data_IF_016805046671
#
_entry.id   IF_016805046671
#
_cell.length_a   1.000
_cell.length_b   1.000
_cell.length_c   1.000
_cell.angle_alpha   90.00
_cell.angle_beta   90.00
_cell.angle_gamma   90.00
#
_symmetry.space_group_name_H-M   'P 1'
#
loop_
_entity.id
_entity.type
_entity.pdbx_description
1 polymer ?
#
# COMPACT_ATOMS: atom_id res chain seq x y z
N UNK A 1 12.02 -2.70 4.88
CA UNK A 1 11.39 -3.10 3.27
C UNK A 1 10.56 -4.26 3.62
N UNK A 2 9.07 -3.54 3.46
CA UNK A 2 8.14 -4.77 3.31
C UNK A 2 7.55 -5.26 2.09
N UNK A 3 7.62 -6.87 1.98
CA UNK A 3 7.38 -7.71 1.12
C UNK A 3 5.44 -7.60 0.62
N UNK A 4 5.31 -6.91 0.05
CA UNK A 4 3.66 -6.58 -0.31
C UNK A 4 3.37 -7.94 -0.72
N UNK A 5 2.71 -9.00 -0.07
CA UNK A 5 2.29 -10.37 -0.19
C UNK A 5 0.76 -9.95 -1.09
N UNK A 6 1.07 -9.59 -2.16
CA UNK A 6 0.07 -9.70 -2.98
C UNK A 6 -0.95 -10.80 -3.06
N UNK A 7 -1.86 -10.81 -2.54
CA UNK A 7 -3.35 -11.86 -2.85
C UNK A 7 -3.67 -12.04 -4.29
N UNK A 8 -3.34 -12.75 -4.90
CA UNK A 8 -3.80 -12.90 -6.04
C UNK A 8 -5.65 -13.73 -5.82
N UNK A 9 -6.84 -13.40 -6.39
CA UNK A 9 -7.96 -14.25 -6.07
C UNK A 9 -8.63 -14.57 -7.22
N UNK A 10 -8.53 -15.88 -7.61
CA UNK A 10 -9.36 -16.80 -8.26
C UNK A 10 -8.21 -17.76 -9.36
N UNK A 11 -8.47 -18.65 -10.37
CA UNK A 11 -8.01 -19.27 -11.12
C UNK A 11 -7.76 -18.37 -12.14
N UNK A 12 -5.97 -18.42 -12.49
CA UNK A 12 -5.09 -17.79 -12.99
C UNK A 12 -5.53 -18.23 -14.97
N UNK A 13 -6.16 -17.23 -15.64
CA UNK A 13 -6.50 -17.22 -16.88
C UNK A 13 -5.15 -17.66 -17.98
N UNK A 14 -5.17 -18.38 -18.73
CA UNK A 14 -4.03 -18.21 -20.40
C UNK A 14 -4.59 -17.45 -21.16
N UNK A 15 -3.71 -16.65 -21.32
CA UNK A 15 -4.51 -15.77 -22.63
C UNK A 15 -3.36 -16.02 -23.86
N UNK A 16 -2.71 -15.48 -24.47
CA UNK A 16 -2.48 -15.64 -26.07
C UNK A 16 -0.98 -16.04 -25.47
N UNK A 17 -0.32 -17.06 -26.50
CA UNK A 17 1.16 -17.22 -26.69
C UNK A 17 1.40 -16.97 -27.92
N UNK A 18 2.38 -16.11 -27.93
CA UNK A 18 3.25 -15.76 -29.36
C UNK A 18 4.74 -16.32 -29.60
N UNK A 19 4.88 -16.91 -30.75
CA UNK A 19 6.38 -17.67 -31.03
C UNK A 19 6.97 -16.85 -32.23
N UNK A 20 7.63 -16.05 -31.99
CA UNK A 20 8.62 -15.44 -32.64
C UNK A 20 9.62 -15.93 -32.74
N UNK A 21 10.31 -15.87 -33.94
CA UNK A 21 11.97 -16.31 -34.72
C UNK A 21 12.68 -14.84 -35.37
N UNK A 22 13.61 -15.07 -34.66
CA UNK A 22 14.79 -13.84 -34.67
C UNK A 22 15.81 -14.18 -35.57
N UNK A 23 16.22 -14.03 -36.35
CA UNK A 23 17.48 -13.85 -36.95
C UNK A 23 18.65 -13.44 -36.39
N UNK A 24 19.50 -14.42 -35.93
CA UNK A 24 20.58 -13.49 -35.24
C UNK A 24 21.47 -12.65 -36.48
N UNK A 25 20.90 -11.65 -36.69
CA UNK A 25 21.50 -10.87 -38.08
C UNK A 25 23.08 -10.55 -37.35
N UNK A 26 23.91 -11.38 -38.84
CA UNK A 26 25.27 -10.53 -38.55
C UNK A 26 25.27 -9.37 -39.22
N UNK A 27 25.44 -8.40 -37.84
CA UNK A 27 25.24 -6.94 -38.02
C UNK A 27 25.93 -6.27 -36.64
N UNK A 28 26.98 -6.77 -36.42
CA UNK A 28 27.84 -6.10 -35.59
C UNK A 28 28.79 -7.62 -34.80
N UNK A 29 30.09 -7.59 -34.67
CA UNK A 29 30.75 -7.67 -33.49
C UNK A 29 30.72 -6.79 -32.37
N UNK A 30 29.24 -6.63 -32.01
CA UNK A 30 29.22 -6.13 -30.63
C UNK A 30 29.63 -7.96 -30.24
N UNK A 31 30.65 -7.63 -29.94
CA UNK A 31 31.30 -9.61 -29.47
C UNK A 31 30.35 -9.84 -28.65
N UNK A 32 30.37 -10.65 -28.36
CA UNK A 32 29.82 -11.75 -27.50
C UNK A 32 31.24 -10.91 -26.39
N UNK A 33 31.16 -10.10 -25.64
CA UNK A 33 31.43 -10.25 -24.33
C UNK A 33 31.13 -11.11 -23.96
N UNK A 34 31.89 -12.28 -24.16
CA UNK A 34 31.93 -13.21 -22.77
C UNK A 34 31.22 -13.09 -21.89
N UNK A 35 30.55 -13.95 -21.14
CA UNK A 35 30.50 -13.41 -19.52
C UNK A 35 31.77 -13.89 -18.98
N UNK A 36 32.44 -13.05 -19.54
CA UNK A 36 34.05 -12.59 -19.02
C UNK A 36 33.38 -12.90 -17.32
N UNK A 37 34.19 -13.76 -16.39
CA UNK A 37 33.72 -13.97 -15.03
C UNK A 37 33.85 -12.10 -14.71
N UNK A 38 34.69 -11.30 -15.46
CA UNK A 38 34.79 -10.24 -15.05
C UNK A 38 33.92 -9.36 -15.14
N UNK A 39 32.78 -9.37 -16.44
CA UNK A 39 31.81 -8.32 -16.39
C UNK A 39 30.36 -8.50 -15.58
N UNK A 40 30.12 -9.87 -15.10
CA UNK A 40 29.66 -10.24 -14.32
C UNK A 40 29.68 -9.75 -12.61
N UNK A 41 31.02 -10.36 -12.36
CA UNK A 41 31.99 -9.67 -11.39
C UNK A 41 31.60 -7.96 -11.36
N UNK A 42 31.67 -7.55 -12.10
CA UNK A 42 31.77 -5.86 -12.43
C UNK A 42 30.64 -5.31 -12.09
N UNK A 43 29.57 -6.21 -12.52
CA UNK A 43 28.26 -5.47 -12.43
C UNK A 43 27.96 -6.02 -10.68
N UNK A 44 28.07 -7.17 -10.31
CA UNK A 44 27.91 -7.39 -9.23
C UNK A 44 28.34 -6.67 -7.86
N UNK A 45 29.94 -6.20 -8.23
CA UNK A 45 30.47 -4.94 -7.63
C UNK A 45 29.87 -3.89 -7.48
N UNK A 46 29.44 -3.72 -8.67
CA UNK A 46 28.60 -2.36 -9.30
C UNK A 46 26.92 -2.19 -8.66
N UNK A 47 26.36 -3.15 -8.08
CA UNK A 47 25.43 -3.56 -7.92
C UNK A 47 25.42 -3.53 -6.26
N UNK A 48 26.34 -4.02 -5.75
CA UNK A 48 27.13 -4.14 -4.19
C UNK A 48 27.53 -2.91 -3.96
N UNK A 49 28.34 -1.70 -4.70
CA UNK A 49 28.33 -0.65 -3.98
C UNK A 49 27.55 0.18 -4.15
N UNK A 50 26.40 0.28 -5.12
CA UNK A 50 25.41 0.69 -5.39
C UNK A 50 24.35 1.01 -4.02
N UNK A 51 24.28 -0.45 -3.52
CA UNK A 51 23.48 -0.67 -2.49
C UNK A 51 24.18 -0.19 -1.08
N UNK A 52 25.80 -0.20 -0.74
CA UNK A 52 26.28 0.54 0.00
C UNK A 52 26.53 1.87 0.16
N UNK A 53 26.38 2.54 -1.12
CA UNK A 53 26.08 3.72 -1.21
C UNK A 53 24.85 4.23 -0.84
N UNK A 54 24.19 3.73 -1.62
CA UNK A 54 22.66 3.69 -0.79
C UNK A 54 22.00 3.54 0.80
N UNK A 55 22.79 2.82 1.07
CA UNK A 55 22.96 2.50 2.65
C UNK A 55 23.99 3.55 3.22
N UNK A 56 24.67 3.55 3.12
CA UNK A 56 25.87 4.87 3.47
C UNK A 56 25.32 6.32 3.55
N UNK A 57 24.17 6.29 2.36
CA UNK A 57 23.44 7.56 2.07
C UNK A 57 22.42 7.60 3.34
N UNK A 58 21.98 6.25 3.98
CA UNK A 58 20.76 6.64 4.43
C UNK A 58 21.19 7.33 6.15
N UNK A 59 22.17 6.26 6.14
CA UNK A 59 23.42 5.90 7.38
C UNK A 59 23.63 8.03 7.55
N UNK A 60 24.10 8.04 6.69
CA UNK A 60 24.46 9.64 6.64
C UNK A 60 23.08 10.73 6.89
N UNK A 61 22.75 10.65 6.62
CA UNK A 61 21.31 10.99 6.47
C UNK A 61 20.21 11.11 7.86
N UNK A 62 20.32 9.84 8.43
CA UNK A 62 20.22 9.28 9.73
C UNK A 62 21.25 10.04 10.83
N UNK A 63 22.52 10.15 10.35
CA UNK A 63 23.39 10.70 11.69
C UNK A 63 23.30 12.20 11.64
N UNK A 64 22.87 12.51 10.31
CA UNK A 64 23.11 14.41 10.28
C UNK A 64 21.41 14.28 10.86
N UNK A 65 19.93 13.71 10.62
CA UNK A 65 18.99 14.39 11.40
C UNK A 65 19.10 14.05 13.11
N UNK A 66 19.96 12.89 13.68
CA UNK A 66 19.97 12.61 14.55
C UNK A 66 20.95 13.63 15.38
N UNK A 67 21.93 14.09 14.60
CA UNK A 67 23.12 15.28 15.39
C UNK A 67 22.51 16.44 15.49
N UNK A 68 21.18 16.64 14.25
CA UNK A 68 20.84 18.02 14.51
C UNK A 68 19.74 17.75 15.86
N UNK A 69 19.42 17.07 15.93
CA UNK A 69 18.26 16.66 16.86
C UNK A 69 18.65 16.89 18.65
N UNK A 70 20.12 16.13 18.58
CA UNK A 70 20.75 16.37 19.81
C UNK A 70 21.41 17.84 19.66
N UNK A 71 22.11 18.34 18.49
CA UNK A 71 22.38 19.77 19.25
C UNK A 71 21.37 20.75 19.41
N UNK A 72 19.94 20.16 18.73
CA UNK A 72 19.04 21.03 18.91
C UNK A 72 18.24 20.46 20.82
N UNK A 73 18.40 19.15 20.96
CA UNK A 73 18.33 18.31 22.50
C UNK A 73 18.94 19.38 23.54
N UNK A 74 20.28 19.85 23.44
CA UNK A 74 20.88 20.35 23.58
C UNK A 74 20.84 21.55 24.41
N UNK A 75 20.77 22.08 23.39
CA UNK A 75 19.80 23.97 23.30
C UNK A 75 18.70 23.87 23.32
N UNK A 76 17.41 23.34 23.81
CA UNK A 76 16.03 22.95 23.88
C UNK A 76 16.07 23.35 25.28
N UNK A 77 14.92 24.03 25.40
CA UNK A 77 14.55 24.51 27.07
C UNK A 77 13.47 23.73 27.14
N UNK A 78 13.69 22.74 28.29
CA UNK A 78 12.75 21.82 28.60
C UNK A 78 11.01 23.18 29.47
N UNK A 79 10.67 23.48 28.66
CA UNK A 79 8.90 23.92 28.79
C UNK A 79 7.85 22.76 29.56
N UNK A 80 7.75 21.97 29.85
CA UNK A 80 7.31 20.87 30.57
C UNK A 80 6.03 21.17 31.66
N UNK A 81 6.41 22.12 32.64
CA UNK A 81 6.46 23.16 33.46
C UNK A 81 4.56 22.67 33.77
N UNK A 82 3.72 22.86 34.58
CA UNK A 82 2.54 22.87 34.55
C UNK A 82 1.45 24.03 34.21
N UNK A 83 2.32 25.07 33.91
CA UNK A 83 1.95 26.18 33.11
C UNK A 83 1.33 25.64 32.39
N UNK A 84 0.12 26.23 32.12
CA UNK A 84 -1.27 25.50 30.99
C UNK A 84 -1.33 27.16 29.87
N UNK A 85 -0.69 26.93 29.08
CA UNK A 85 -0.62 28.19 28.40
C UNK A 85 0.48 28.06 26.92
N UNK A 86 -0.26 28.63 25.65
CA UNK A 86 0.70 28.85 25.09
C UNK A 86 1.31 30.35 24.95
N UNK A 87 1.31 31.23 25.78
CA UNK A 87 1.91 32.45 26.63
C UNK A 87 2.80 32.19 27.15
N UNK A 88 2.79 31.08 28.30
CA UNK A 88 4.05 30.42 29.17
C UNK A 88 4.68 29.87 28.48
N UNK A 89 4.81 28.87 27.42
CA UNK A 89 5.85 28.64 26.36
C UNK A 89 6.41 29.38 25.61
N UNK A 90 5.98 30.64 25.56
CA UNK A 90 6.25 31.44 24.43
C UNK A 90 7.36 32.23 25.59
N UNK A 91 6.79 32.80 27.05
CA UNK A 91 7.50 33.16 27.99
C UNK A 91 8.68 32.21 28.19
N UNK A 92 8.69 31.02 28.30
CA UNK A 92 10.00 30.13 28.58
C UNK A 92 10.56 29.97 27.00
N UNK A 93 10.24 30.26 25.99
CA UNK A 93 11.34 30.40 25.06
C UNK A 93 11.54 31.81 25.06
N UNK A 94 11.33 32.64 25.30
CA UNK A 94 12.18 33.90 25.76
C UNK A 94 13.54 33.81 26.65
N UNK A 95 13.20 33.02 27.83
CA UNK A 95 14.11 32.65 28.45
C UNK A 95 15.34 32.26 27.80
N UNK A 96 15.11 31.69 26.35
CA UNK A 96 16.36 30.56 25.58
C UNK A 96 17.23 31.84 24.99
N UNK A 97 18.23 32.63 25.34
CA UNK A 97 19.04 33.94 25.49
C UNK A 97 19.94 33.61 24.15
N UNK A 98 19.77 32.49 22.99
CA UNK A 98 20.60 32.44 21.92
C UNK A 98 19.76 31.71 20.34
N UNK A 99 19.91 32.54 19.11
CA UNK A 99 19.71 32.20 18.09
C UNK A 99 18.68 31.06 17.88
N UNK A 100 18.27 30.06 18.21
CA UNK A 100 17.34 28.80 17.55
C UNK A 100 16.29 28.72 19.00
N UNK A 101 15.32 28.96 19.10
CA UNK A 101 14.41 28.88 20.26
C UNK A 101 13.54 27.41 19.83
N UNK A 102 14.69 26.32 19.78
CA UNK A 102 13.27 25.09 20.10
C UNK A 102 12.98 24.98 21.48
N UNK A 103 11.71 24.68 21.54
CA UNK A 103 11.26 24.72 22.93
C UNK A 103 10.27 23.06 22.37
N UNK A 104 10.91 22.28 23.90
CA UNK A 104 10.70 21.16 24.00
C UNK A 104 9.02 21.13 25.13
N UNK A 105 8.26 20.43 25.02
CA UNK A 105 7.21 20.30 25.43
C UNK A 105 6.35 19.01 24.82
N UNK A 106 6.24 18.16 25.75
CA UNK A 106 5.18 17.13 26.30
C UNK A 106 3.50 17.03 26.83
N UNK A 107 2.72 16.81 26.72
CA UNK A 107 1.71 16.51 27.23
C UNK A 107 0.33 15.65 26.59
N UNK A 108 -0.59 15.57 27.31
CA UNK A 108 -1.54 14.33 26.55
C UNK A 108 -1.66 15.51 25.53
N UNK A 109 -2.40 14.29 24.23
CA UNK A 109 -3.09 14.83 22.98
C UNK A 109 -4.11 14.66 22.87
N UNK A 110 -4.98 15.77 22.44
CA UNK A 110 -6.28 16.10 22.69
C UNK A 110 -6.42 16.53 20.81
N UNK A 111 -7.13 15.24 20.20
CA UNK A 111 -7.53 15.03 18.62
C UNK A 111 -8.47 14.80 17.86
N UNK A 112 -8.64 14.73 16.60
CA UNK A 112 -9.92 14.02 16.06
C UNK A 112 -9.37 14.38 14.53
N UNK A 113 -9.92 12.91 13.66
CA UNK A 113 -9.18 13.28 12.40
C UNK A 113 -10.17 12.30 11.88
N UNK A 114 -11.24 13.23 10.60
CA UNK A 114 -12.12 12.56 10.11
C UNK A 114 -12.01 12.33 8.38
N UNK A 115 -12.66 11.34 7.77
CA UNK A 115 -12.53 11.16 6.56
C UNK A 115 -13.85 11.77 6.03
N UNK A 116 -14.17 12.62 5.77
CA UNK A 116 -15.37 13.58 5.14
C UNK A 116 -16.31 12.53 3.95
N UNK A 117 -15.72 11.75 3.15
CA UNK A 117 -16.60 10.91 1.62
C UNK A 117 -16.65 10.30 2.36
N UNK A 118 -16.45 9.64 3.32
CA UNK A 118 -16.96 7.95 4.20
C UNK A 118 -17.67 8.46 5.38
N UNK A 119 -17.48 9.61 6.05
CA UNK A 119 -18.54 10.01 7.38
C UNK A 119 -18.00 9.61 8.29
N UNK A 120 -16.54 9.36 8.27
CA UNK A 120 -15.98 8.88 9.62
C UNK A 120 -14.96 9.69 9.97
N UNK A 121 -15.37 9.71 11.45
CA UNK A 121 -14.52 10.38 12.39
C UNK A 121 -14.36 9.19 13.35
N UNK A 122 -12.62 9.43 13.58
CA UNK A 122 -11.51 9.17 14.44
C UNK A 122 -11.46 9.66 15.61
N UNK A 123 -12.00 9.53 16.93
CA UNK A 123 -11.53 10.85 18.10
C UNK A 123 -9.66 9.73 18.60
N UNK A 124 -9.25 10.85 19.20
CA UNK A 124 -7.56 10.94 19.35
C UNK A 124 -6.86 10.59 18.15
N UNK A 125 -7.35 10.73 17.12
CA UNK A 125 -6.48 10.21 15.62
C UNK A 125 -5.81 11.50 15.76
N UNK A 126 -4.33 11.43 15.18
CA UNK A 126 -3.77 12.91 14.82
C UNK A 126 -3.93 12.95 13.40
N UNK A 127 -4.09 11.30 12.46
CA UNK A 127 -4.51 11.36 11.30
C UNK A 127 -4.67 10.19 10.90
N UNK A 128 -5.73 10.42 10.03
CA UNK A 128 -6.57 9.00 9.58
C UNK A 128 -5.80 9.19 8.20
N UNK A 129 -5.75 7.31 7.43
CA UNK A 129 -5.41 7.58 6.06
C UNK A 129 -6.24 6.22 5.51
N UNK A 130 -7.09 6.76 4.37
CA UNK A 130 -7.90 5.81 3.57
C UNK A 130 -6.58 5.62 2.66
N UNK A 131 -6.60 4.13 2.81
CA UNK A 131 -6.28 3.44 2.07
C UNK A 131 -6.90 2.20 0.82
N UNK A 132 -6.67 2.61 -0.33
CA UNK A 132 -7.83 2.61 -1.45
C UNK A 132 -7.30 1.24 -2.36
N UNK A 133 -7.74 0.19 -2.33
CA UNK A 133 -7.46 -0.82 -3.38
C UNK A 133 -8.75 -1.46 -4.57
N UNK A 134 -8.72 -1.69 -5.37
CA UNK A 134 -8.77 -2.53 -6.11
C UNK A 134 -8.39 -3.39 -7.18
N UNK A 135 -9.98 -4.48 -7.27
CA UNK A 135 -9.72 -5.41 -7.58
C UNK A 135 -9.84 -5.32 -9.04
N UNK A 136 -9.13 -5.83 -9.87
CA UNK A 136 -8.92 -5.54 -11.03
C UNK A 136 -7.93 -6.92 -11.97
N UNK A 137 -7.94 -6.81 -13.35
CA UNK A 137 -7.41 -8.09 -14.29
C UNK A 137 -6.07 -7.17 -14.31
N UNK A 138 -5.14 -7.56 -13.96
CA UNK A 138 -3.58 -7.78 -14.20
C UNK A 138 -3.00 -9.08 -14.96
N UNK A 139 -2.39 -8.47 -15.77
CA UNK A 139 -1.75 -9.27 -16.90
C UNK A 139 -0.19 -9.48 -16.43
N UNK A 140 0.33 -10.85 -16.69
CA UNK A 140 1.58 -11.42 -16.42
C UNK A 140 2.25 -11.78 -17.71
N UNK A 141 3.17 -10.64 -18.38
CA UNK A 141 3.63 -11.53 -19.66
C UNK A 141 4.80 -12.28 -19.18
N UNK A 142 5.19 -13.55 -19.89
CA UNK A 142 6.55 -14.25 -19.57
C UNK A 142 7.34 -14.82 -20.81
N UNK A 143 8.25 -14.34 -20.82
CA UNK A 143 9.16 -14.85 -22.14
C UNK A 143 10.23 -15.38 -21.91
N UNK A 144 10.32 -16.60 -23.29
CA UNK A 144 11.65 -17.89 -22.84
C UNK A 144 11.89 -17.55 -24.61
N UNK A 145 13.28 -17.49 -24.52
CA UNK A 145 14.15 -18.06 -25.72
C UNK A 145 14.85 -19.03 -25.93
N UNK A 146 14.80 -19.74 -27.28
CA UNK A 146 15.81 -21.12 -27.20
C UNK A 146 16.56 -20.88 -28.41
N UNK A 147 18.24 -21.34 -28.50
CA UNK A 147 18.84 -20.74 -29.84
C UNK A 147 18.60 -22.32 -30.41
N UNK A 148 18.34 -21.81 -32.04
CA UNK A 148 18.66 -22.81 -32.79
C UNK A 148 19.92 -22.99 -33.43
N UNK A 149 21.26 -23.75 -32.98
CA UNK A 149 22.03 -24.03 -33.21
C UNK A 149 22.45 -24.59 -34.44
N UNK A 150 21.65 -24.75 -35.40
CA UNK A 150 21.73 -25.11 -36.75
C UNK A 150 21.66 -23.69 -37.90
N UNK A 151 20.64 -22.89 -37.54
CA UNK A 151 20.32 -21.79 -38.30
C UNK A 151 20.69 -20.61 -38.17
N UNK A 152 21.06 -20.51 -37.04
CA UNK A 152 21.97 -18.78 -36.29
C UNK A 152 20.08 -17.93 -35.95
N UNK A 153 19.31 -18.65 -35.60
CA UNK A 153 18.02 -18.13 -35.07
C UNK A 153 17.48 -18.63 -33.93
N UNK A 154 16.95 -17.54 -32.90
CA UNK A 154 16.33 -17.50 -31.32
C UNK A 154 14.84 -17.58 -31.66
N UNK A 155 14.24 -18.88 -30.73
CA UNK A 155 12.92 -18.40 -30.70
C UNK A 155 12.72 -18.16 -29.58
N UNK A 156 11.62 -16.92 -29.66
CA UNK A 156 11.43 -17.08 -28.25
C UNK A 156 9.63 -17.29 -28.10
N UNK A 157 9.35 -17.74 -27.17
CA UNK A 157 7.78 -17.79 -26.71
C UNK A 157 7.22 -16.90 -25.56
N UNK A 158 6.56 -15.70 -25.96
CA UNK A 158 5.88 -14.72 -25.21
C UNK A 158 4.47 -15.78 -24.98
N UNK A 159 4.58 -15.57 -23.79
CA UNK A 159 3.30 -15.84 -23.12
C UNK A 159 2.00 -14.74 -22.19
N UNK A 160 0.67 -14.66 -22.72
CA UNK A 160 0.39 -14.29 -21.34
C UNK A 160 -0.65 -15.01 -20.71
N UNK A 161 -0.93 -14.46 -19.06
CA UNK A 161 -1.88 -14.75 -18.35
C UNK A 161 -2.32 -13.87 -17.65
N UNK A 162 -3.68 -14.05 -17.11
CA UNK A 162 -4.67 -12.85 -16.67
C UNK A 162 -5.14 -13.42 -15.28
N UNK A 163 -5.03 -12.93 -14.45
CA UNK A 163 -5.22 -12.74 -12.71
C UNK A 163 -6.50 -11.32 -11.93
N UNK A 164 -6.90 -12.01 -11.41
CA UNK A 164 -7.82 -10.38 -10.71
C UNK A 164 -7.18 -10.56 -9.20
N UNK A 165 -6.83 -9.59 -9.01
CA UNK A 165 -5.91 -9.20 -7.82
C UNK A 165 -6.23 -7.67 -6.90
N UNK A 166 -6.07 -7.75 -5.72
CA UNK A 166 -6.45 -6.32 -5.21
C UNK A 166 -5.28 -5.35 -5.41
N UNK A 167 -5.34 -4.33 -5.89
CA UNK A 167 -4.16 -3.60 -6.08
C UNK A 167 -4.34 -1.88 -5.67
N UNK A 168 -3.11 -1.23 -5.15
CA UNK A 168 -3.28 -0.02 -4.46
C UNK A 168 -3.75 1.12 -5.26
N UNK A 169 -3.54 0.65 -6.79
CA UNK A 169 -3.08 1.73 -8.17
C UNK A 169 -3.65 1.04 -9.01
N UNK A 170 -4.39 1.79 -10.13
CA UNK A 170 -5.19 1.79 -11.43
C UNK A 170 -4.37 0.96 -11.93
N UNK A 171 -5.12 -0.60 -12.77
CA UNK A 171 -4.03 -0.64 -14.33
C UNK A 171 -5.10 -0.66 -15.12
N UNK A 172 -4.31 -0.02 -16.03
CA UNK A 172 -4.97 0.62 -17.45
C UNK A 172 -4.99 -0.82 -18.29
N UNK A 173 -5.87 -1.15 -18.19
CA UNK A 173 -6.04 -2.83 -19.23
C UNK A 173 -6.06 -2.21 -20.91
N UNK A 174 -6.36 -1.19 -21.19
CA UNK A 174 -6.24 -0.77 -22.38
C UNK A 174 -4.49 -1.36 -23.36
N UNK A 175 -4.06 -1.16 -21.76
CA UNK A 175 -2.45 -1.78 -23.25
C UNK A 175 -2.51 -3.15 -23.13
N UNK A 176 -3.30 -4.69 -22.28
CA UNK A 176 -3.58 -5.46 -22.41
C UNK A 176 -3.21 -6.35 -23.75
N UNK A 177 -2.94 -7.46 -24.34
CA UNK A 177 -2.54 -8.48 -25.17
C UNK A 177 -3.86 -8.53 -25.70
N UNK A 178 -4.69 -8.84 -24.22
CA UNK A 178 -6.37 -9.27 -24.84
C UNK A 178 -7.52 -7.69 -23.71
N UNK A 179 -7.11 -7.17 -24.16
CA UNK A 179 -7.62 -5.81 -23.49
C UNK A 179 -9.68 -5.82 -23.61
N UNK A 180 -10.30 -6.46 -24.37
CA UNK A 180 -11.73 -6.49 -24.33
C UNK A 180 -12.25 -7.75 -23.40
N UNK A 181 -11.78 -8.86 -23.23
CA UNK A 181 -12.09 -9.89 -22.01
C UNK A 181 -11.61 -9.64 -20.73
N UNK A 182 -10.43 -8.22 -20.49
CA UNK A 182 -9.67 -8.37 -19.64
C UNK A 182 -10.43 -7.20 -19.19
N UNK A 183 -11.28 -6.74 -19.26
CA UNK A 183 -11.08 -5.12 -19.30
C UNK A 183 -11.57 -4.35 -17.62
N UNK A 184 -10.84 -3.59 -17.22
CA UNK A 184 -10.98 -3.00 -16.25
C UNK A 184 -11.18 -1.46 -15.98
N UNK A 185 -12.12 -1.27 -14.74
CA UNK A 185 -12.58 0.20 -14.69
C UNK A 185 -11.78 1.61 -14.03
N UNK A 186 -11.84 2.25 -15.02
CA UNK A 186 -11.18 3.52 -15.55
C UNK A 186 -11.33 4.52 -14.51
N UNK A 187 -12.69 4.51 -13.19
CA UNK A 187 -13.04 5.23 -12.65
C UNK A 187 -11.82 5.11 -11.27
N UNK A 188 -12.19 6.17 -10.54
CA UNK A 188 -11.31 6.80 -9.23
C UNK A 188 -11.73 7.42 -8.50
N UNK A 189 -13.34 7.38 -7.87
CA UNK A 189 -13.64 8.09 -7.17
C UNK A 189 -13.08 7.99 -5.68
N UNK A 190 -12.76 7.64 -4.76
CA UNK A 190 -11.84 7.59 -3.78
C UNK A 190 -10.31 7.24 -3.57
N UNK A 191 -9.20 8.12 -4.44
CA UNK A 191 -8.34 7.62 -4.15
C UNK A 191 -7.39 7.46 -2.68
N UNK A 192 -6.81 7.15 -2.32
CA UNK A 192 -5.79 7.04 -1.22
C UNK A 192 -5.20 8.35 -0.79
N UNK A 193 -5.55 8.75 0.43
CA UNK A 193 -5.27 10.15 0.88
C UNK A 193 -5.31 10.19 2.50
N UNK A 194 -4.38 11.15 3.21
CA UNK A 194 -4.54 11.59 4.11
C UNK A 194 -5.05 12.29 5.08
N UNK A 195 -6.08 12.47 6.30
CA UNK A 195 -6.23 13.44 6.67
C UNK A 195 -6.22 13.93 8.13
N UNK A 196 -5.37 14.45 7.95
CA UNK A 196 -4.84 15.42 9.24
C UNK A 196 -5.70 15.94 9.71
N UNK A 197 -5.80 15.88 11.39
CA UNK A 197 -6.42 16.59 12.76
C UNK A 197 -6.40 17.85 12.25
N UNK A 198 -7.81 18.66 12.35
CA UNK A 198 -7.95 19.98 12.68
C UNK A 198 -7.69 20.82 13.80
N UNK A 199 -8.33 19.91 14.87
CA UNK A 199 -8.07 20.18 16.11
C UNK A 199 -7.31 20.03 17.14
N UNK A 200 -6.12 19.14 16.61
CA UNK A 200 -5.18 18.41 17.46
C UNK A 200 -4.44 19.79 18.36
N UNK A 201 -4.89 19.23 19.31
CA UNK A 201 -3.68 20.30 20.31
C UNK A 201 -3.06 19.58 21.37
N UNK A 202 -2.27 20.10 22.12
CA UNK A 202 -0.75 19.13 23.13
C UNK A 202 -1.41 19.41 24.46
N UNK A 203 -2.45 19.80 25.34
CA UNK A 203 -2.92 20.59 26.37
C UNK A 203 -3.83 21.44 26.05
N UNK A 204 -3.31 22.89 25.63
CA UNK A 204 -3.97 24.32 25.59
C UNK A 204 -3.07 24.81 24.39
N UNK A 205 -2.06 24.06 23.52
CA UNK A 205 -1.30 24.34 22.43
C UNK A 205 -2.06 23.88 20.94
N UNK A 206 -2.51 24.67 20.12
CA UNK A 206 -2.91 24.17 18.49
C UNK A 206 -1.63 23.72 17.92
N UNK A 207 -1.78 22.07 17.69
CA UNK A 207 -0.71 21.51 16.23
C UNK A 207 -1.04 22.21 15.19
N UNK A 208 -0.04 22.62 14.74
CA UNK A 208 -0.08 22.78 12.73
C UNK A 208 -0.49 21.54 12.35
N UNK A 209 -1.86 21.79 11.23
CA UNK A 209 -2.20 20.38 10.49
C UNK A 209 -0.51 20.34 9.66
N UNK A 210 -0.26 21.03 8.89
CA UNK A 210 0.83 20.91 8.20
C UNK A 210 2.30 20.37 8.82
N UNK A 211 2.65 20.26 10.51
CA UNK A 211 3.27 19.50 10.95
C UNK A 211 2.75 17.91 11.14
N UNK A 212 1.38 17.84 11.05
CA UNK A 212 0.56 16.52 11.38
C UNK A 212 0.81 16.05 10.01
N UNK A 213 0.52 16.11 9.01
CA UNK A 213 1.63 15.72 7.56
C UNK A 213 2.47 15.12 7.55
N UNK A 214 3.62 15.86 7.81
CA UNK A 214 4.68 14.85 8.11
C UNK A 214 5.45 13.95 9.85
N UNK A 215 4.24 14.10 10.29
CA UNK A 215 4.64 12.92 11.42
C UNK A 215 4.72 11.45 10.40
N UNK A 216 5.89 10.68 10.85
CA UNK A 216 5.77 9.29 10.77
C UNK A 216 5.44 8.84 11.79
N UNK A 217 4.88 7.75 11.62
CA UNK A 217 4.55 6.55 12.69
C UNK A 217 4.10 5.39 12.69
N UNK A 218 3.44 4.28 13.47
CA UNK A 218 3.21 3.22 13.14
C UNK A 218 1.29 3.76 12.99
N UNK A 219 0.71 2.95 11.45
CA UNK A 219 -0.72 3.38 11.46
C UNK A 219 -1.53 1.76 12.18
N UNK A 220 -2.47 2.54 12.93
CA UNK A 220 -3.23 1.52 13.46
C UNK A 220 -4.78 0.89 12.37
N UNK A 221 -5.10 0.01 11.89
CA UNK A 221 -6.25 0.05 11.34
C UNK A 221 -7.17 -0.01 12.60
N UNK A 222 -8.10 1.09 11.71
CA UNK A 222 -9.57 1.09 12.82
C UNK A 222 -10.96 0.23 12.36
N UNK A 223 -11.03 -0.37 13.43
CA UNK A 223 -12.19 -1.77 13.06
C UNK A 223 -13.22 -1.11 14.18
N UNK A 224 -14.88 -1.06 13.80
CA UNK A 224 -15.72 -0.74 14.23
C UNK A 224 -16.38 -1.71 15.06
N UNK A 225 -16.73 -1.40 16.23
CA UNK A 225 -17.72 -2.56 17.03
C UNK A 225 -18.88 -3.25 16.76
N UNK A 226 -19.24 -3.76 15.92
CA UNK A 226 -20.37 -4.04 15.43
C UNK A 226 -21.43 -4.90 16.56
N UNK A 227 -22.30 -4.06 17.08
CA UNK A 227 -23.29 -5.01 18.10
C UNK A 227 -23.60 -6.13 17.33
N UNK A 228 -23.03 -7.22 17.95
CA UNK A 228 -23.27 -8.66 18.06
C UNK A 228 -22.89 -9.12 16.01
N UNK A 229 -22.18 -9.87 15.66
CA UNK A 229 -22.26 -10.66 14.55
C UNK A 229 -23.86 -11.57 14.85
N UNK A 230 -24.71 -11.89 13.73
CA UNK A 230 -25.48 -12.62 13.54
C UNK A 230 -24.66 -14.05 13.92
N UNK A 231 -25.81 -14.51 14.95
CA UNK A 231 -25.77 -16.16 15.12
C UNK A 231 -25.73 -16.91 14.55
N UNK A 232 -24.82 -16.86 13.52
CA UNK A 232 -24.83 -17.54 12.36
C UNK A 232 -23.31 -18.49 12.04
N UNK A 233 -22.38 -17.37 12.67
CA UNK A 233 -20.75 -18.01 13.20
C UNK A 233 -20.65 -18.83 13.83
N UNK A 234 -21.65 -19.62 14.93
CA UNK A 234 -21.64 -20.11 15.88
C UNK A 234 -21.22 -21.78 15.68
N UNK A 235 -21.19 -21.94 14.71
CA UNK A 235 -21.10 -23.72 14.09
C UNK A 235 -19.72 -23.88 13.64
N UNK A 236 -19.66 -22.47 13.03
CA UNK A 236 -17.85 -22.63 12.52
C UNK A 236 -17.17 -22.73 13.64
N UNK A 237 -16.92 -21.24 14.49
CA UNK A 237 -15.99 -21.02 15.68
C UNK A 237 -15.60 -22.48 16.52
N UNK A 238 -17.02 -23.32 16.50
CA UNK A 238 -16.85 -24.04 17.45
C UNK A 238 -15.50 -25.42 16.99
N UNK A 239 -15.70 -25.86 15.39
CA UNK A 239 -15.11 -26.32 14.78
C UNK A 239 -13.59 -26.30 14.82
N UNK A 240 -13.62 -24.64 14.78
CA UNK A 240 -12.15 -23.96 14.88
C UNK A 240 -11.22 -24.06 15.78
N UNK A 241 -12.30 -23.98 16.89
CA UNK A 241 -11.53 -24.39 18.04
C UNK A 241 -11.36 -25.75 18.64
N UNK A 242 -11.43 -26.69 18.14
CA UNK A 242 -11.19 -28.23 18.18
C UNK A 242 -9.67 -28.38 17.22
N UNK A 243 -10.01 -27.46 15.74
CA UNK A 243 -8.61 -27.88 15.24
C UNK A 243 -7.52 -27.07 15.66
N UNK A 244 -7.75 -25.82 16.42
CA UNK A 244 -7.11 -25.05 16.72
C UNK A 244 -5.82 -25.22 18.50
N UNK A 245 -7.20 -26.43 19.40
CA UNK A 245 -6.74 -27.42 19.72
C UNK A 245 -5.74 -28.30 19.73
N UNK A 246 -5.88 -29.14 18.57
CA UNK A 246 -5.74 -30.32 17.89
C UNK A 246 -3.68 -30.11 17.21
N UNK A 247 -3.54 -28.45 16.45
CA UNK A 247 -2.86 -28.29 15.97
C UNK A 247 -1.80 -26.91 17.25
N UNK A 248 -1.91 -26.77 18.10
CA UNK A 248 -1.73 -25.62 18.99
C UNK A 248 -0.24 -25.90 19.02
N UNK A 249 0.37 -26.82 18.96
CA UNK A 249 2.05 -26.71 19.04
C UNK A 249 2.58 -26.31 17.73
N UNK A 250 1.95 -26.23 16.31
CA UNK A 250 2.40 -25.82 15.35
C UNK A 250 2.04 -24.53 14.79
N UNK A 251 1.03 -23.99 15.82
CA UNK A 251 0.36 -22.92 15.62
C UNK A 251 1.56 -21.64 16.52
N UNK A 252 1.65 -22.20 17.64
CA UNK A 252 2.46 -21.73 18.68
C UNK A 252 3.77 -21.34 17.99
N UNK A 253 4.75 -22.13 17.41
CA UNK A 253 5.73 -22.52 16.60
C UNK A 253 5.62 -21.45 15.08
N UNK A 254 4.76 -20.99 14.78
CA UNK A 254 4.38 -20.38 13.57
C UNK A 254 4.25 -18.99 14.20
N UNK A 255 3.06 -18.65 15.07
CA UNK A 255 3.06 -17.67 15.86
C UNK A 255 4.43 -16.92 16.47
N UNK A 256 5.33 -17.62 17.16
CA UNK A 256 6.58 -17.60 17.50
C UNK A 256 7.62 -17.09 16.55
N UNK A 257 7.14 -17.76 15.81
CA UNK A 257 8.38 -17.11 14.09
C UNK A 257 8.19 -16.08 13.68
N UNK A 258 7.07 -15.88 13.58
CA UNK A 258 6.20 -14.65 12.99
C UNK A 258 6.53 -13.75 13.94
N UNK A 259 6.40 -13.64 15.09
CA UNK A 259 6.66 -12.68 17.02
C UNK A 259 8.07 -12.24 16.78
N UNK A 260 8.77 -13.40 16.21
CA UNK A 260 10.50 -13.03 16.72
C UNK A 260 10.75 -12.00 15.31
N UNK A 261 10.40 -12.50 14.01
CA UNK A 261 10.73 -12.01 12.70
C UNK A 261 10.12 -10.93 12.39
N UNK A 262 8.78 -10.36 12.48
CA UNK A 262 7.86 -9.21 11.82
C UNK A 262 7.47 -9.05 13.02
N UNK A 263 6.91 -9.47 14.29
CA UNK A 263 6.84 -8.16 15.65
C UNK A 263 5.48 -8.80 15.27
N UNK A 264 4.88 -8.71 16.92
CA UNK A 264 3.15 -8.99 16.75
C UNK A 264 2.79 -7.82 15.98
N UNK A 265 1.27 -8.10 14.85
CA UNK A 265 0.39 -7.11 14.38
C UNK A 265 0.23 -6.13 14.69
N UNK A 266 0.30 -4.86 14.33
CA UNK A 266 0.02 -3.44 15.15
C UNK A 266 -1.18 -3.69 15.89
N UNK A 267 -1.38 -3.13 17.26
CA UNK A 267 -2.80 -3.68 17.82
C UNK A 267 -3.92 -2.33 16.94
N UNK A 268 -4.95 -3.30 16.62
CA UNK A 268 -5.92 -2.70 16.04
C UNK A 268 -6.83 -1.68 16.87
N UNK A 269 -7.30 -0.69 16.32
CA UNK A 269 -8.14 0.36 16.98
C UNK A 269 -9.80 -0.20 16.96
N UNK A 270 -10.17 -0.27 18.34
CA UNK A 270 -11.79 -0.17 18.41
C UNK A 270 -12.47 0.81 18.58
N UNK A 271 -13.78 0.73 17.79
CA UNK A 271 -14.42 2.21 17.90
C UNK A 271 -15.53 1.45 17.76
N UNK A 272 -16.80 2.56 18.53
CA UNK A 272 -17.93 1.95 18.65
C UNK A 272 -18.85 1.92 17.31
N UNK A 273 -19.43 1.42 16.82
CA UNK A 273 -20.53 1.44 15.34
C UNK A 273 -21.57 2.51 15.21
N UNK A 274 -21.87 3.43 16.86
CA UNK A 274 -22.72 4.55 16.80
C UNK A 274 -21.63 5.48 16.04
N UNK A 275 -20.23 5.60 15.95
CA UNK A 275 -19.35 6.39 14.73
C UNK A 275 -19.60 6.21 13.44
N UNK A 276 -20.28 5.01 12.73
CA UNK A 276 -20.63 4.78 11.42
C UNK A 276 -22.03 5.11 11.02
N UNK A 277 -23.05 6.19 12.37
CA UNK A 277 -24.21 6.83 11.36
C UNK A 277 -24.11 7.98 10.85
N UNK A 278 -22.96 8.56 10.67
CA UNK A 278 -22.23 9.64 9.12
C UNK A 278 -22.29 8.72 7.81
N UNK A 279 -21.82 7.58 8.01
CA UNK A 279 -21.42 7.07 6.29
C UNK A 279 -22.48 6.95 5.60
N UNK A 280 -24.13 6.95 6.16
CA UNK A 280 -25.10 6.87 5.41
C UNK A 280 -25.24 7.59 4.52
N UNK A 281 -24.97 8.77 4.85
CA UNK A 281 -25.27 10.50 4.08
C UNK A 281 -23.88 10.99 3.54
N UNK A 282 -22.87 10.13 3.66
CA UNK A 282 -21.82 10.56 2.90
C UNK A 282 -21.09 10.36 1.48
N UNK A 283 -21.09 11.25 0.95
CA UNK A 283 -20.79 10.75 -0.34
C UNK A 283 -20.43 9.75 -1.31
N UNK A 284 -19.28 8.76 -0.38
CA UNK A 284 -19.00 7.57 -0.12
C UNK A 284 -20.43 6.30 -0.58
N UNK A 285 -21.17 6.24 0.36
CA UNK A 285 -22.74 6.11 0.11
C UNK A 285 -23.37 5.98 -0.96
N UNK A 286 -23.47 7.30 -1.54
CA UNK A 286 -24.23 7.79 -3.01
C UNK A 286 -23.33 6.85 -4.15
N UNK A 287 -22.23 6.91 -3.82
CA UNK A 287 -21.27 5.69 -4.97
C UNK A 287 -21.54 4.50 -4.79
N UNK A 288 -22.22 3.75 -4.04
CA UNK A 288 -22.41 2.62 -3.41
C UNK A 288 -21.66 2.02 -2.57
N UNK A 289 -20.65 2.77 -1.85
CA UNK A 289 -19.74 2.33 -0.77
C UNK A 289 -20.71 1.65 0.67
N UNK A 290 -20.62 0.09 0.70
CA UNK A 290 -20.81 0.01 2.42
C UNK A 290 -19.81 -0.61 2.97
N UNK A 291 -20.25 -0.42 4.44
CA UNK A 291 -19.45 -0.83 5.05
C UNK A 291 -19.66 -2.65 5.64
N UNK A 292 -18.15 -3.24 5.24
CA UNK A 292 -18.06 -4.64 5.60
C UNK A 292 -18.11 -5.35 6.88
N UNK A 293 -18.00 -4.52 7.69
CA UNK A 293 -17.74 -4.93 9.07
C UNK A 293 -16.37 -5.63 9.61
N UNK A 294 -15.56 -6.44 8.72
CA UNK A 294 -14.63 -6.94 9.25
C UNK A 294 -13.07 -6.10 8.84
N UNK A 295 -12.12 -5.58 9.76
CA UNK A 295 -11.46 -5.26 9.19
C UNK A 295 -11.32 -3.58 8.49
N UNK A 296 -12.39 -2.66 8.75
CA UNK A 296 -12.40 -1.84 8.60
C UNK A 296 -12.92 -1.35 7.55
N UNK A 297 -12.99 -2.46 6.17
CA UNK A 297 -13.19 -1.87 5.08
C UNK A 297 -14.80 -1.63 5.00
N UNK A 298 -14.43 -0.72 3.39
CA UNK A 298 -15.74 -0.08 3.18
C UNK A 298 -15.77 -0.86 1.35
N UNK A 299 -17.21 -1.14 1.14
CA UNK A 299 -17.03 -1.80 -0.55
C UNK A 299 -18.07 -1.60 -1.70
N UNK A 300 -17.44 -0.84 -2.28
CA UNK A 300 -18.58 -0.90 -3.72
C UNK A 300 -18.60 -2.01 -4.86
N UNK A 301 -19.58 -2.51 -4.83
CA UNK A 301 -19.33 -3.17 -6.21
C UNK A 301 -19.52 -2.26 -7.51
N UNK A 302 -18.59 -2.83 -8.54
CA UNK A 302 -18.54 -1.97 -9.64
C UNK A 302 -19.77 -2.00 -10.83
N UNK A 303 -21.02 -1.40 -10.94
CA UNK A 303 -21.17 -1.35 -11.47
C UNK A 303 -21.26 -0.60 -13.20
N UNK A 304 -21.13 -1.22 -14.05
CA UNK A 304 -20.97 -1.04 -15.06
C UNK A 304 -21.53 -0.05 -15.94
N UNK A 305 -21.83 1.30 -16.17
CA UNK A 305 -22.55 2.12 -17.04
C UNK A 305 -22.87 1.46 -18.48
N UNK A 306 -23.92 1.71 -19.22
CA UNK A 306 -24.90 1.24 -19.92
C UNK A 306 -23.55 1.17 -21.83
N UNK A 307 -23.36 2.64 -21.23
CA UNK A 307 -21.87 2.92 -22.25
C UNK A 307 -20.65 1.88 -22.35
N UNK A 308 -20.27 1.59 -20.85
CA UNK A 308 -18.89 1.12 -20.98
C UNK A 308 -19.22 -0.30 -21.36
N UNK A 309 -20.54 -0.95 -20.90
CA UNK A 309 -20.92 -2.34 -21.02
C UNK A 309 -20.93 -2.36 -22.88
N UNK A 310 -21.15 -1.48 -23.21
CA UNK A 310 -22.11 -1.33 -24.85
C UNK A 310 -20.70 -1.35 -25.47
N UNK A 311 -19.29 -0.36 -25.33
CA UNK A 311 -17.79 -0.49 -25.64
C UNK A 311 -17.61 -1.97 -25.45
N UNK A 312 -17.75 -2.31 -23.93
CA UNK A 312 -16.83 -3.65 -23.72
C UNK A 312 -17.08 -4.74 -24.99
N UNK A 313 -18.82 -4.87 -24.86
CA UNK A 313 -19.01 -5.66 -25.91
C UNK A 313 -18.78 -5.36 -27.23
N UNK A 314 -18.44 -3.83 -27.72
CA UNK A 314 -17.40 -3.89 -28.93
C UNK A 314 -16.31 -4.64 -29.11
N UNK A 315 -15.67 -3.92 -28.27
CA UNK A 315 -14.20 -4.50 -28.14
C UNK A 315 -14.11 -5.84 -27.95
N UNK A 316 -15.03 -6.48 -27.03
CA UNK A 316 -15.02 -8.01 -27.25
C UNK A 316 -15.44 -8.76 -28.71
N UNK A 317 -16.41 -8.05 -29.20
CA UNK A 317 -16.24 -8.52 -30.79
C UNK A 317 -15.35 -7.83 -31.36
N UNK A 318 -14.93 -6.92 -31.48
CA UNK A 318 -13.60 -6.59 -32.28
C UNK A 318 -12.90 -7.05 -32.21
N UNK A 319 -12.40 -8.12 -30.77
CA UNK A 319 -11.03 -8.70 -30.64
C UNK A 319 -11.16 -10.46 -31.47
N UNK A 320 -12.54 -10.64 -30.76
CA UNK A 320 -13.22 -12.34 -31.43
C UNK A 320 -13.16 -12.22 -33.04
N UNK A 321 -13.30 -11.21 -33.48
CA UNK A 321 -14.34 -11.41 -34.92
C UNK A 321 -13.49 -10.56 -35.92
N UNK A 322 -12.46 -9.58 -35.66
CA UNK A 322 -12.36 -8.63 -36.71
C UNK A 322 -10.70 -9.17 -36.39
N UNK A 323 -10.28 -8.99 -35.44
CA UNK A 323 -8.57 -8.63 -34.96
C UNK A 323 -7.98 -10.47 -34.88
N UNK A 324 -8.82 -11.52 -35.57
CA UNK A 324 -8.50 -13.37 -35.35
C UNK A 324 -8.21 -13.56 -36.68
N UNK A 325 -7.95 -12.20 -37.66
CA UNK A 325 -7.61 -12.47 -39.13
C UNK A 325 -6.22 -12.70 -38.94
N UNK A 326 -5.16 -14.33 -38.73
CA UNK A 326 -4.12 -14.56 -38.67
C UNK A 326 -3.58 -14.62 -40.21
N UNK A 327 -2.86 -13.79 -40.36
CA UNK A 327 -1.97 -13.60 -41.11
C UNK A 327 -0.54 -14.64 -40.42
#
# INVERSE_FOLDING_TARGET
MQGSGYSSLGTVRTGRTYVTTRRTGGGAQVGRAGSNPCCSYFCFIAVTLAALGLSAWREITFFHINSALNEVGDAAVDCSGPETGFESLVECGKRSAGSLNAVFFSGPVEASASDPDFGVEVPGALKVHRKTEYCQWEEIRSESCTKNDDEDTETCVTSYSYVKAWRSYRINSLLFDQPGAHHNPQRDPFPSTYFPSQNAKIRDVPIDPEVLTRLQGVWHPVEWDTMDPPQRGQFIVDGFKFVRKLLSPLFTAFEWVRDSTLGPPPPRRQLSARMLSGTIEAPAAKEGFAYVGHGGFFFSAFEEALTQKAFRFLFEFLEGSIMDWQV
#
